data_IF_968282630012
#
_entry.id   IF_968282630012
#
_cell.length_a   1.000
_cell.length_b   1.000
_cell.length_c   1.000
_cell.angle_alpha   90.00
_cell.angle_beta   90.00
_cell.angle_gamma   90.00
#
_symmetry.space_group_name_H-M   'P 1'
#
loop_
_entity.id
_entity.type
_entity.pdbx_description
1 polymer ?
#
# COMPACT_ATOMS: atom_id res chain seq x y z
N UNK A 1 -16.76 -9.66 -2.02
CA UNK A 1 -15.54 -8.64 -1.85
C UNK A 1 -14.04 -9.33 -2.15
N UNK A 2 -13.36 -8.54 -2.99
CA UNK A 2 -11.85 -9.45 -3.05
C UNK A 2 -11.04 -9.07 -1.86
N UNK A 3 -10.55 -10.01 -1.28
CA UNK A 3 -10.11 -10.20 0.31
C UNK A 3 -8.61 -10.30 0.01
N UNK A 4 -8.04 -9.78 -1.02
CA UNK A 4 -7.05 -9.82 -1.44
C UNK A 4 -5.88 -8.23 -2.65
N UNK A 5 -5.13 -7.70 -2.58
CA UNK A 5 -4.65 -7.10 -3.50
C UNK A 5 -4.88 -6.81 -5.41
N UNK A 6 -5.08 -6.41 -5.45
CA UNK A 6 -5.76 -6.42 -7.28
C UNK A 6 -5.53 -5.29 -8.16
N UNK A 7 -4.69 -5.17 -9.11
CA UNK A 7 -4.62 -3.68 -9.72
C UNK A 7 -5.74 -2.70 -9.58
N UNK A 8 -6.79 -3.51 -9.17
CA UNK A 8 -8.03 -2.02 -9.36
C UNK A 8 -8.26 -1.52 -8.04
N UNK A 9 -7.54 -2.03 -7.09
CA UNK A 9 -7.24 -1.66 -5.26
C UNK A 9 -6.34 -1.62 -4.66
N UNK A 10 -5.17 -1.86 -5.54
CA UNK A 10 -3.71 -1.46 -4.52
C UNK A 10 -3.76 -0.67 -4.13
N UNK A 11 -4.09 0.32 -4.59
CA UNK A 11 -3.53 1.78 -3.38
C UNK A 11 -4.47 2.22 -2.61
N UNK A 12 -5.54 1.73 -2.63
CA UNK A 12 -6.35 1.87 -1.10
C UNK A 12 -6.53 0.25 -0.41
N UNK A 13 -6.02 -0.30 -0.32
CA UNK A 13 -6.07 -1.38 0.48
C UNK A 13 -4.95 -1.46 1.40
N UNK A 14 -5.03 -2.45 2.54
CA UNK A 14 -3.64 -3.27 3.40
C UNK A 14 -3.52 -4.35 4.30
N UNK A 15 -2.81 -5.18 4.18
CA UNK A 15 -3.12 -6.19 5.27
C UNK A 15 -2.70 -5.62 6.80
N UNK A 16 -3.64 -5.95 7.57
CA UNK A 16 -3.24 -5.64 9.11
C UNK A 16 -3.21 -6.76 9.79
N UNK A 17 -2.06 -6.56 10.71
CA UNK A 17 -1.59 -7.57 11.99
C UNK A 17 -1.29 -7.03 13.57
N UNK A 18 -2.43 -7.05 14.39
CA UNK A 18 -1.99 -6.53 15.15
C UNK A 18 -1.82 -4.96 14.76
N UNK A 19 -0.88 -4.09 15.21
CA UNK A 19 -0.67 -2.64 15.28
C UNK A 19 0.99 -2.75 13.84
N UNK A 20 0.65 -3.79 12.80
CA UNK A 20 1.28 -3.30 11.84
C UNK A 20 0.62 -3.40 10.64
N UNK A 21 0.82 -3.16 9.75
CA UNK A 21 0.00 -3.15 8.33
C UNK A 21 1.13 -2.93 7.26
N UNK A 22 0.37 -3.64 6.43
CA UNK A 22 1.29 -3.83 4.80
C UNK A 22 0.66 -3.31 3.98
N UNK A 23 1.52 -2.69 2.66
CA UNK A 23 0.55 -1.90 1.96
C UNK A 23 1.49 -1.40 0.29
N UNK A 24 0.81 -1.21 -0.59
CA UNK A 24 1.70 -0.95 -1.96
C UNK A 24 1.78 0.43 -2.21
N UNK A 25 2.83 1.08 -2.36
CA UNK A 25 3.24 2.73 -2.51
C UNK A 25 3.95 2.58 -3.89
N UNK A 26 3.51 3.85 -4.29
CA UNK A 26 4.15 3.98 -5.65
C UNK A 26 5.88 4.92 -4.82
N UNK A 27 6.85 4.58 -5.86
CA UNK A 27 8.06 5.04 -6.06
C UNK A 27 8.24 5.42 -7.05
N UNK A 28 9.26 7.01 -7.15
CA UNK A 28 9.92 7.18 -8.58
C UNK A 28 11.65 7.49 -8.33
N UNK A 29 12.47 6.89 -9.14
CA UNK A 29 13.90 6.42 -8.87
C UNK A 29 13.78 7.88 -9.67
N UNK A 30 14.99 8.88 -9.03
CA UNK A 30 15.71 9.90 -9.64
C UNK A 30 16.22 9.48 -10.77
N UNK A 31 15.82 10.13 -12.37
CA UNK A 31 16.64 9.97 -13.04
C UNK A 31 18.39 10.89 -13.29
N UNK A 32 19.62 9.11 -13.36
CA UNK A 32 20.87 9.71 -13.93
C UNK A 32 20.84 10.17 -14.94
N UNK A 33 21.35 11.37 -14.97
CA UNK A 33 21.64 12.70 -15.75
C UNK A 33 22.02 12.07 -17.42
N UNK A 34 22.64 10.90 -17.89
CA UNK A 34 23.10 9.89 -18.72
C UNK A 34 21.83 9.04 -19.58
N UNK A 35 21.32 8.93 -18.68
CA UNK A 35 20.14 7.91 -19.29
C UNK A 35 18.86 7.68 -19.01
N UNK A 36 17.71 8.07 -19.54
CA UNK A 36 16.12 7.60 -19.64
C UNK A 36 15.60 8.03 -18.65
N UNK A 37 13.90 8.64 -18.42
CA UNK A 37 12.59 9.21 -17.93
C UNK A 37 13.05 8.32 -16.78
N UNK A 38 12.99 9.15 -15.59
CA UNK A 38 12.46 8.07 -13.98
C UNK A 38 12.35 6.59 -14.41
N UNK A 39 12.29 5.85 -13.42
CA UNK A 39 11.23 4.68 -13.48
C UNK A 39 10.39 4.70 -12.24
N UNK A 40 9.40 4.42 -12.84
CA UNK A 40 8.07 4.23 -11.29
C UNK A 40 8.05 2.69 -11.21
N UNK A 41 8.40 2.41 -9.70
CA UNK A 41 8.74 1.37 -8.75
C UNK A 41 7.53 1.27 -8.34
N UNK A 42 6.71 0.06 -7.58
CA UNK A 42 5.91 -0.21 -7.18
C UNK A 42 6.16 -0.66 -5.54
N UNK A 43 6.18 -0.41 -4.65
CA UNK A 43 6.82 -0.72 -3.12
C UNK A 43 5.74 -1.43 -2.16
N UNK A 44 5.87 -2.51 -1.89
CA UNK A 44 5.71 -3.63 -0.61
C UNK A 44 6.57 -2.62 0.47
N UNK A 45 5.39 -1.96 1.47
CA UNK A 45 6.03 -1.42 2.67
C UNK A 45 5.14 -2.28 3.91
N UNK A 46 5.91 -2.35 4.73
CA UNK A 46 5.23 -2.74 6.32
C UNK A 46 5.51 -1.38 7.06
N UNK A 47 4.58 -0.86 7.75
CA UNK A 47 5.46 0.18 9.16
C UNK A 47 4.39 -0.91 10.32
N UNK A 48 4.99 -0.03 11.46
CA UNK A 48 5.00 -0.81 13.05
C UNK A 48 4.25 0.60 13.53
N UNK A 49 3.61 0.09 14.58
CA UNK A 49 2.53 0.95 15.03
C UNK A 49 2.78 2.59 14.77
N UNK A 50 4.17 3.04 15.00
CA UNK A 50 4.54 4.26 15.50
C UNK A 50 4.62 4.57 13.77
N UNK A 51 4.40 3.92 12.50
CA UNK A 51 4.51 4.36 11.20
C UNK A 51 6.14 4.48 10.80
N UNK A 52 6.71 3.72 11.38
CA UNK A 52 8.32 3.30 11.15
C UNK A 52 8.20 2.38 10.09
N UNK A 53 8.93 2.83 8.74
CA UNK A 53 9.37 1.30 7.97
C UNK A 53 10.65 0.53 8.80
N UNK A 54 9.67 -0.72 8.56
CA UNK A 54 10.83 -1.95 8.94
C UNK A 54 10.95 -2.91 7.88
N UNK A 55 9.91 -2.64 6.49
CA UNK A 55 10.13 -3.37 5.51
C UNK A 55 10.00 -2.72 4.28
N UNK A 56 10.82 -2.76 3.43
CA UNK A 56 10.76 -2.47 2.18
C UNK A 56 10.63 -3.43 0.78
N UNK A 57 10.20 -3.72 -0.23
CA UNK A 57 10.30 -4.19 -1.66
C UNK A 57 9.74 -3.83 -2.57
N UNK A 58 10.87 -3.28 -3.97
CA UNK A 58 10.16 -2.81 -4.82
C UNK A 58 9.85 -3.62 -6.20
N UNK A 59 9.44 -3.57 -6.89
CA UNK A 59 9.00 -3.84 -8.11
C UNK A 59 8.45 -3.08 -9.18
N UNK A 60 9.12 -3.77 -10.36
CA UNK A 60 8.64 -2.87 -11.90
C UNK A 60 7.45 -2.70 -12.12
N UNK A 61 6.68 -4.08 -11.74
CA UNK A 61 5.40 -4.72 -12.36
C UNK A 61 4.23 -4.50 -10.86
N UNK A 62 3.11 -3.52 -11.30
CA UNK A 62 2.48 -3.80 -10.21
C UNK A 62 1.45 -5.32 -9.62
N UNK A 63 1.28 -5.75 -11.21
CA UNK A 63 1.05 -7.67 -11.05
C UNK A 63 1.66 -8.13 -10.12
N UNK A 64 3.44 -8.15 -9.95
CA UNK A 64 4.66 -8.64 -9.40
C UNK A 64 4.36 -8.27 -7.42
N UNK A 65 4.20 -6.65 -6.93
CA UNK A 65 3.81 -6.22 -6.14
C UNK A 65 2.74 -7.07 -5.31
N UNK A 66 1.54 -7.14 -6.53
CA UNK A 66 0.16 -7.58 -6.15
C UNK A 66 0.64 -9.20 -5.60
N UNK A 67 0.88 -9.24 -6.60
CA UNK A 67 1.71 -11.39 -6.56
C UNK A 67 2.23 -11.01 -4.84
N UNK A 68 3.16 -10.41 -4.85
CA UNK A 68 3.87 -10.40 -3.63
C UNK A 68 3.67 -9.86 -2.06
N UNK A 69 2.69 -9.37 -2.34
CA UNK A 69 2.06 -9.03 -0.64
C UNK A 69 0.61 -9.96 -0.63
N UNK A 70 0.56 -10.48 -1.84
CA UNK A 70 -0.63 -11.65 -1.39
C UNK A 70 -0.25 -13.09 -0.44
N UNK A 71 1.07 -13.07 -1.20
CA UNK A 71 1.41 -14.65 -1.41
C UNK A 71 2.12 -14.57 0.22
N UNK A 72 2.69 -13.25 1.03
CA UNK A 72 3.42 -13.26 2.05
C UNK A 72 2.26 -12.70 3.14
N UNK A 73 1.33 -12.16 2.82
CA UNK A 73 0.18 -11.83 4.23
C UNK A 73 -1.25 -12.17 3.82
N UNK A 74 -1.64 -12.76 2.80
CA UNK A 74 -3.01 -13.02 2.10
C UNK A 74 -3.59 -14.06 3.11
N UNK A 75 -2.96 -14.79 3.83
CA UNK A 75 -3.44 -15.81 4.40
C UNK A 75 -3.39 -15.66 6.03
N UNK A 76 -2.74 -14.84 6.29
CA UNK A 76 -2.34 -14.87 7.88
C UNK A 76 -2.40 -13.06 8.47
N UNK A 77 -2.72 -12.56 7.68
CA UNK A 77 -3.45 -11.01 7.98
C UNK A 77 -4.85 -10.74 7.59
N UNK A 78 -5.26 -9.60 8.16
CA UNK A 78 -6.73 -8.99 7.98
C UNK A 78 -6.39 -8.18 6.64
N UNK A 79 -7.07 -8.49 5.92
CA UNK A 79 -7.25 -7.43 4.67
C UNK A 79 -8.36 -6.24 4.79
N UNK A 80 -7.91 -4.75 4.64
CA UNK A 80 -9.18 -3.95 4.61
C UNK A 80 -8.68 -3.22 3.26
N UNK A 81 -10.22 -3.18 2.56
CA UNK A 81 -10.35 -2.33 1.32
C UNK A 81 -10.82 -0.75 1.93
N UNK A 82 -9.97 -0.08 2.15
CA UNK A 82 -10.14 1.53 2.26
C UNK A 82 -11.40 2.16 1.75
N UNK A 83 -11.57 1.49 0.21
CA UNK A 83 -12.71 2.25 -0.91
C UNK A 83 -14.14 2.37 -0.15
N UNK A 84 -14.14 1.84 1.13
CA UNK A 84 -15.45 0.75 1.79
C UNK A 84 -15.52 1.03 3.03
N UNK A 85 -15.73 2.67 3.60
CA UNK A 85 -15.76 2.95 4.84
C UNK A 85 -17.15 2.27 5.46
N UNK A 86 -16.85 1.11 6.51
CA UNK A 86 -17.85 0.64 7.65
C UNK A 86 -18.05 2.15 7.99
N UNK A 87 -18.87 2.12 8.38
CA UNK A 87 -19.85 3.71 8.71
C UNK A 87 -18.53 4.49 9.99
N UNK A 88 -17.61 4.64 10.27
CA UNK A 88 -17.33 5.31 10.90
C UNK A 88 -16.91 6.76 10.67
N UNK A 89 -17.60 7.61 10.78
CA UNK A 89 -17.33 9.06 11.24
C UNK A 89 -16.50 10.21 10.80
N UNK A 90 -16.77 10.79 9.63
CA UNK A 90 -16.16 11.73 8.42
C UNK A 90 -16.38 12.81 9.71
N UNK A 91 -15.03 13.76 9.79
CA UNK A 91 -15.00 14.62 10.97
C UNK A 91 -15.58 15.86 10.61
N UNK A 92 -16.83 16.19 10.78
CA UNK A 92 -17.40 16.98 10.30
C UNK A 92 -17.64 18.80 10.77
N UNK A 93 -16.46 19.10 11.24
CA UNK A 93 -16.61 20.14 12.33
C UNK A 93 -15.46 21.19 11.46
N UNK A 94 -14.59 20.95 10.13
CA UNK A 94 -14.15 21.81 9.33
C UNK A 94 -15.15 22.81 9.03
N UNK A 95 -15.24 23.49 9.95
CA UNK A 95 -15.15 25.16 9.04
C UNK A 95 -13.82 25.87 9.07
N UNK A 96 -13.84 26.39 7.86
CA UNK A 96 -12.93 27.34 7.84
C UNK A 96 -13.86 28.60 7.51
N UNK A 97 -12.68 29.62 8.63
CA UNK A 97 -13.45 30.59 8.72
C UNK A 97 -12.40 31.69 8.16
#
# INVERSE_FOLDING_TARGET
MENFFTPDNWNSCRYQFRDHFAFISLLAEPSDEKNQSGCLMYCVTVLDEEHNEIFQQTHSNLMEACQSINSTYGGIWDFKDLRFKENEGGCSTCQAH
#
